data_IF_995772229794
#
_entry.id   IF_995772229794
#
_cell.length_a   1.000
_cell.length_b   1.000
_cell.length_c   1.000
_cell.angle_alpha   90.00
_cell.angle_beta   90.00
_cell.angle_gamma   90.00
#
_symmetry.space_group_name_H-M   'P 1'
#
loop_
_entity.id
_entity.type
_entity.pdbx_description
1 polymer ?
#
# COMPACT_ATOMS: atom_id res chain seq x y z
N UNK A 1 46.45 -53.69 -31.69
CA UNK A 1 45.31 -53.81 -30.24
C UNK A 1 45.64 -53.12 -29.18
N UNK A 2 44.95 -52.39 -28.63
CA UNK A 2 44.82 -51.55 -27.88
C UNK A 2 43.48 -50.46 -27.98
N UNK A 3 42.63 -50.51 -26.62
CA UNK A 3 41.57 -50.41 -26.80
C UNK A 3 41.54 -48.88 -26.31
N UNK A 4 40.69 -47.84 -26.90
CA UNK A 4 39.14 -47.66 -26.45
C UNK A 4 39.15 -46.42 -25.22
N UNK A 5 38.45 -45.34 -25.36
CA UNK A 5 37.31 -45.01 -24.50
C UNK A 5 37.85 -44.22 -23.28
N UNK A 6 37.84 -43.37 -22.48
CA UNK A 6 36.76 -41.88 -23.03
C UNK A 6 36.41 -41.62 -21.60
N UNK A 7 36.91 -39.66 -21.60
CA UNK A 7 36.01 -38.87 -21.05
C UNK A 7 36.60 -38.54 -19.56
N UNK A 8 36.78 -37.10 -19.88
CA UNK A 8 36.14 -36.36 -18.68
C UNK A 8 37.00 -34.72 -18.89
N UNK A 9 36.52 -33.89 -19.25
CA UNK A 9 35.45 -32.69 -18.25
C UNK A 9 36.54 -31.71 -17.61
N UNK A 10 36.45 -30.30 -17.99
CA UNK A 10 36.12 -28.95 -17.51
C UNK A 10 36.69 -27.78 -18.11
N UNK A 11 35.34 -27.26 -18.16
CA UNK A 11 34.98 -26.02 -17.47
C UNK A 11 35.47 -24.75 -17.51
N UNK A 12 35.39 -23.52 -17.92
CA UNK A 12 35.61 -22.36 -17.41
C UNK A 12 36.22 -21.02 -17.71
N UNK A 13 35.40 -20.85 -18.11
CA UNK A 13 35.12 -18.68 -18.26
C UNK A 13 34.02 -17.80 -19.09
N UNK A 14 32.72 -17.81 -18.48
CA UNK A 14 32.39 -16.22 -18.42
C UNK A 14 32.11 -16.11 -20.13
N UNK A 15 30.32 -16.56 -20.06
CA UNK A 15 29.77 -16.07 -21.13
C UNK A 15 29.37 -14.28 -20.50
N UNK A 16 29.54 -13.60 -21.49
CA UNK A 16 28.86 -11.94 -21.43
C UNK A 16 27.75 -12.27 -21.24
N UNK A 17 26.68 -11.51 -20.74
CA UNK A 17 25.36 -11.42 -20.64
C UNK A 17 24.88 -10.45 -21.44
N UNK A 18 23.87 -11.18 -22.88
CA UNK A 18 23.50 -10.56 -24.04
C UNK A 18 22.17 -9.91 -23.50
N UNK A 19 21.95 -8.66 -23.33
CA UNK A 19 21.30 -7.98 -22.88
C UNK A 19 19.89 -8.08 -24.49
N UNK A 20 19.43 -9.14 -24.11
CA UNK A 20 17.86 -9.49 -25.03
C UNK A 20 17.07 -9.47 -24.48
N UNK A 21 16.07 -8.86 -24.27
CA UNK A 21 14.65 -9.01 -24.00
C UNK A 21 13.77 -7.80 -23.67
N UNK A 22 13.74 -6.67 -24.72
CA UNK A 22 12.53 -5.59 -24.30
C UNK A 22 11.77 -6.53 -25.07
N UNK A 23 10.24 -7.29 -24.49
CA UNK A 23 9.52 -6.98 -24.80
C UNK A 23 8.55 -8.47 -24.51
N UNK A 24 7.63 -8.42 -22.96
CA UNK A 24 6.61 -8.69 -22.70
C UNK A 24 5.63 -7.74 -22.45
N UNK A 25 4.83 -7.33 -23.56
CA UNK A 25 3.63 -5.96 -23.29
C UNK A 25 2.46 -6.93 -22.41
N UNK A 26 2.63 -6.48 -21.73
CA UNK A 26 1.49 -7.79 -20.46
C UNK A 26 -0.08 -6.84 -20.88
N UNK A 27 -0.57 -7.41 -22.09
CA UNK A 27 -1.91 -7.38 -22.29
C UNK A 27 -3.44 -6.39 -21.10
N UNK A 28 -2.96 -5.08 -21.39
CA UNK A 28 -3.87 -4.27 -20.20
C UNK A 28 -5.48 -4.31 -20.52
N UNK A 29 -5.78 -5.87 -21.35
CA UNK A 29 -7.19 -5.19 -21.66
C UNK A 29 -7.97 -5.67 -20.62
N UNK A 30 -8.06 -5.91 -19.67
CA UNK A 30 -8.99 -6.27 -18.60
C UNK A 30 -9.46 -5.27 -17.62
N UNK A 31 -9.05 -4.16 -17.00
CA UNK A 31 -9.29 -2.97 -16.07
C UNK A 31 -8.46 -1.90 -16.43
N UNK A 32 -9.07 -0.89 -16.11
CA UNK A 32 -8.33 0.66 -16.65
C UNK A 32 -8.36 0.73 -15.07
N UNK A 33 -7.21 0.15 -14.21
CA UNK A 33 -6.57 1.03 -13.54
C UNK A 33 -5.40 2.45 -14.31
N UNK A 34 -5.46 3.44 -13.43
CA UNK A 34 -4.32 4.66 -13.37
C UNK A 34 -2.85 3.87 -14.15
N UNK A 35 -2.34 2.43 -13.91
CA UNK A 35 -1.62 2.35 -13.81
C UNK A 35 -1.30 1.87 -15.35
N UNK A 36 -2.08 1.10 -15.71
CA UNK A 36 -2.54 0.79 -17.70
C UNK A 36 -2.33 2.33 -18.38
N UNK A 37 -3.20 3.10 -17.80
CA UNK A 37 -3.22 4.28 -18.61
C UNK A 37 -1.73 5.25 -18.82
N UNK A 38 -1.25 4.65 -17.43
CA UNK A 38 0.40 5.69 -17.36
C UNK A 38 1.16 4.97 -18.59
N UNK A 39 0.85 3.51 -18.21
CA UNK A 39 2.03 2.75 -19.43
C UNK A 39 1.30 2.87 -20.54
N UNK A 40 0.22 3.00 -21.12
CA UNK A 40 -0.41 2.73 -22.23
C UNK A 40 -0.63 4.29 -23.19
N UNK A 41 -0.41 5.45 -22.35
CA UNK A 41 -0.11 6.84 -22.90
C UNK A 41 1.28 7.15 -23.21
N UNK A 42 2.27 6.46 -23.04
CA UNK A 42 3.68 6.88 -23.52
C UNK A 42 4.07 7.36 -22.51
N UNK A 43 3.91 7.58 -21.28
CA UNK A 43 4.12 8.74 -19.74
C UNK A 43 5.28 7.88 -19.19
N UNK A 44 6.31 7.26 -20.05
CA UNK A 44 7.28 7.15 -18.35
C UNK A 44 7.71 8.16 -17.88
N UNK A 45 6.89 8.67 -16.95
CA UNK A 45 8.20 9.78 -16.28
C UNK A 45 8.77 8.98 -15.84
N UNK A 46 9.96 9.38 -15.91
CA UNK A 46 11.31 8.80 -15.28
C UNK A 46 10.91 8.81 -13.47
N UNK A 47 10.30 7.58 -12.91
CA UNK A 47 10.23 7.89 -11.46
C UNK A 47 11.57 7.91 -10.84
N UNK A 48 12.01 9.52 -10.28
CA UNK A 48 12.89 9.72 -9.49
C UNK A 48 12.36 9.10 -8.16
N UNK A 49 13.37 8.09 -7.83
CA UNK A 49 13.11 7.66 -6.48
C UNK A 49 12.99 8.83 -5.40
N UNK A 50 11.94 8.76 -5.22
CA UNK A 50 11.56 10.04 -3.98
C UNK A 50 12.29 9.23 -2.66
N UNK A 51 13.91 9.66 -2.32
CA UNK A 51 13.57 9.11 -0.87
C UNK A 51 13.24 9.55 0.29
N UNK A 52 12.16 9.70 0.38
CA UNK A 52 11.10 9.94 1.53
C UNK A 52 10.06 9.88 1.29
N UNK A 53 9.95 8.07 1.50
CA UNK A 53 9.13 7.78 1.66
C UNK A 53 8.13 7.23 2.65
N UNK A 54 7.36 6.76 3.61
CA UNK A 54 6.79 5.63 4.50
C UNK A 54 5.97 5.10 4.40
N UNK A 55 5.98 3.72 4.89
CA UNK A 55 5.34 3.05 4.71
C UNK A 55 4.19 2.47 6.06
N UNK A 56 2.42 2.55 5.28
CA UNK A 56 1.68 2.24 6.62
C UNK A 56 1.19 1.00 6.32
N UNK A 57 1.54 0.28 7.42
CA UNK A 57 1.37 -1.30 7.07
C UNK A 57 -0.24 -1.48 7.44
N UNK A 58 -0.46 -2.95 7.33
CA UNK A 58 -2.18 -3.38 7.46
C UNK A 58 -1.83 -5.20 7.91
N UNK A 59 -2.90 -5.29 8.67
CA UNK A 59 -3.30 -7.04 8.94
C UNK A 59 -4.81 -7.19 8.84
N UNK A 60 -5.12 -7.86 8.06
CA UNK A 60 -6.75 -8.39 7.71
C UNK A 60 -7.02 -9.61 7.88
N UNK A 61 -8.12 -10.27 7.67
CA UNK A 61 -8.56 -11.03 8.07
C UNK A 61 -8.53 -12.78 6.64
N UNK A 62 -8.73 -12.02 5.47
CA UNK A 62 -8.94 -12.53 4.59
C UNK A 62 -8.24 -11.68 3.23
N UNK A 63 -7.70 -12.52 2.10
CA UNK A 63 -7.45 -11.67 0.91
C UNK A 63 -8.65 -10.82 0.71
N UNK A 64 -8.16 -9.19 0.50
CA UNK A 64 -9.39 -8.14 -0.30
C UNK A 64 -8.85 -6.73 -0.66
N UNK A 65 -9.57 -6.06 -1.01
CA UNK A 65 -8.96 -4.74 -1.72
C UNK A 65 -8.77 -4.39 -0.24
N UNK A 66 -7.65 -3.47 -0.18
CA UNK A 66 -7.52 -2.40 0.81
C UNK A 66 -7.29 -0.81 0.37
N UNK A 67 -7.79 0.11 0.94
CA UNK A 67 -7.90 1.51 0.41
C UNK A 67 -7.39 2.32 1.79
N UNK A 68 -6.38 3.06 1.53
CA UNK A 68 -5.72 3.96 2.42
C UNK A 68 -6.12 5.15 1.72
N UNK A 69 -6.75 6.40 2.23
CA UNK A 69 -7.10 7.48 2.21
C UNK A 69 -6.43 8.60 3.25
N UNK A 70 -5.93 9.81 2.06
CA UNK A 70 -4.91 10.76 2.79
C UNK A 70 -5.76 11.85 3.10
N UNK A 71 -6.30 12.62 4.14
CA UNK A 71 -7.00 13.62 4.39
C UNK A 71 -5.81 14.87 4.59
N UNK A 72 -5.56 15.84 3.46
CA UNK A 72 -5.17 16.79 3.40
C UNK A 72 -5.06 18.08 4.64
N UNK A 73 -4.42 18.77 5.11
CA UNK A 73 -5.19 19.47 6.18
C UNK A 73 -5.60 21.12 5.34
N UNK A 74 -6.59 21.51 5.68
CA UNK A 74 -7.47 22.81 5.24
C UNK A 74 -8.75 22.08 4.36
N UNK A 75 -8.83 20.99 3.94
CA UNK A 75 -10.59 20.46 3.80
C UNK A 75 -10.22 20.21 2.54
N UNK A 76 -8.38 20.15 1.81
CA UNK A 76 -8.70 19.95 0.51
C UNK A 76 -9.44 18.03 0.01
N UNK A 77 -9.10 18.09 -1.33
CA UNK A 77 -9.40 17.03 -1.73
C UNK A 77 -9.16 15.61 -1.22
N UNK A 78 -9.59 14.23 -0.90
CA UNK A 78 -8.90 13.02 -0.01
C UNK A 78 -7.92 12.52 -1.12
N UNK A 79 -6.50 11.96 -1.06
CA UNK A 79 -6.10 11.38 -1.66
C UNK A 79 -6.36 9.48 -1.75
N UNK A 80 -6.51 8.99 -2.50
CA UNK A 80 -6.92 7.48 -2.82
C UNK A 80 -5.60 6.89 -3.05
N UNK A 81 -5.33 5.61 -2.02
CA UNK A 81 -4.51 4.73 -2.49
C UNK A 81 -5.03 3.17 -2.65
N UNK A 82 -4.54 2.56 -3.31
CA UNK A 82 -5.76 0.89 -3.32
C UNK A 82 -4.93 -0.11 -3.75
N UNK A 83 -4.94 -0.63 -2.89
CA UNK A 83 -4.35 -2.24 -3.48
C UNK A 83 -5.08 -3.36 -3.42
N UNK A 84 -5.62 -3.25 -5.05
CA UNK A 84 -6.70 -4.57 -5.51
C UNK A 84 -5.83 -6.10 -4.47
N UNK A 85 -6.70 -7.17 -4.47
CA UNK A 85 -6.39 -8.42 -3.86
C UNK A 85 -5.34 -8.52 -3.27
N UNK A 86 -5.01 -7.72 -2.05
CA UNK A 86 -4.19 -7.76 -1.28
C UNK A 86 -4.14 -8.84 -0.24
N UNK A 87 -3.04 -9.43 0.40
CA UNK A 87 -3.12 -10.26 0.88
C UNK A 87 -3.03 -9.95 2.12
N UNK A 88 -3.20 -11.22 3.61
CA UNK A 88 -4.03 -11.39 4.98
C UNK A 88 -2.90 -10.07 5.77
N UNK A 89 -1.54 -9.59 4.83
CA UNK A 89 -0.54 -8.42 5.41
C UNK A 89 -0.16 -7.75 3.85
N UNK A 90 0.08 -6.77 4.70
CA UNK A 90 0.70 -6.02 3.67
C UNK A 90 1.02 -4.03 3.91
N UNK A 91 1.57 -3.33 2.80
CA UNK A 91 1.56 -1.91 3.10
C UNK A 91 1.84 -1.15 2.29
N UNK A 92 1.31 0.27 2.44
CA UNK A 92 1.48 1.50 1.35
C UNK A 92 2.52 2.24 1.64
N UNK A 93 3.66 2.44 0.35
CA UNK A 93 4.09 3.43 1.59
C UNK A 93 4.44 4.62 0.03
N UNK A 94 3.79 5.54 0.76
CA UNK A 94 3.64 7.15 0.37
C UNK A 94 4.43 8.21 0.83
N UNK A 95 4.49 9.16 -0.09
CA UNK A 95 5.13 10.34 0.33
C UNK A 95 5.11 10.71 2.20
N UNK A 96 6.44 10.57 2.51
CA UNK A 96 6.17 11.32 4.19
C UNK A 96 5.65 12.73 4.19
N UNK A 97 5.69 13.75 3.20
CA UNK A 97 5.01 15.08 3.55
C UNK A 97 3.63 14.82 3.18
N UNK A 98 3.11 14.01 2.32
CA UNK A 98 1.66 13.71 2.56
C UNK A 98 0.91 13.39 3.85
N UNK A 99 2.22 12.17 4.52
CA UNK A 99 1.55 11.77 5.77
C UNK A 99 1.46 12.98 7.01
N UNK A 100 2.83 13.64 7.03
CA UNK A 100 2.99 14.75 7.94
C UNK A 100 1.75 15.83 7.42
N UNK A 101 1.91 16.34 6.49
CA UNK A 101 1.05 17.20 5.85
C UNK A 101 -1.10 17.13 6.11
N UNK A 102 -1.24 15.21 6.62
CA UNK A 102 -2.36 14.89 6.53
C UNK A 102 -3.14 15.66 8.14
N UNK A 103 -4.76 16.26 7.82
CA UNK A 103 -5.70 16.10 8.61
C UNK A 103 -5.57 14.37 9.54
N UNK A 104 -6.07 13.68 8.49
CA UNK A 104 -5.98 11.84 8.69
C UNK A 104 -5.73 11.24 7.98
N UNK A 105 -5.31 10.06 8.27
CA UNK A 105 -5.36 8.60 7.25
C UNK A 105 -6.64 7.76 7.80
N UNK A 106 -7.07 6.98 6.60
CA UNK A 106 -8.25 6.27 6.78
C UNK A 106 -8.00 4.90 5.96
N UNK A 107 -7.62 3.85 6.44
CA UNK A 107 -7.45 2.22 6.15
C UNK A 107 -9.01 1.72 6.25
N UNK A 108 -9.25 1.24 4.72
CA UNK A 108 -10.22 0.12 5.12
C UNK A 108 -10.02 -1.19 4.49
N UNK A 109 -10.53 -2.27 4.72
CA UNK A 109 -10.84 -3.16 3.40
C UNK A 109 -11.97 -3.46 2.90
N UNK A 110 -12.94 -2.64 2.37
CA UNK A 110 -14.03 -2.52 2.03
C UNK A 110 -15.17 -3.30 3.52
N UNK A 111 -14.60 -4.50 3.04
CA UNK A 111 -15.56 -5.77 3.76
C UNK A 111 -15.68 -5.57 5.01
N UNK A 112 -14.72 -5.82 6.13
CA UNK A 112 -14.34 -6.22 7.69
C UNK A 112 -14.01 -5.45 8.69
N UNK A 113 -13.16 -4.69 8.10
CA UNK A 113 -12.13 -3.45 9.49
C UNK A 113 -11.98 -2.39 8.37
N UNK A 114 -11.61 -1.10 9.11
CA UNK A 114 -10.73 0.41 9.55
C UNK A 114 -10.12 0.35 10.22
N UNK A 115 -9.48 1.54 10.04
CA UNK A 115 -8.41 2.19 11.30
C UNK A 115 -8.43 3.33 10.60
N UNK A 116 -7.90 4.29 11.58
CA UNK A 116 -8.42 6.00 11.44
C UNK A 116 -7.09 6.64 12.32
N UNK A 117 -6.44 7.12 11.75
CA UNK A 117 -4.86 7.79 12.65
C UNK A 117 -5.53 9.47 12.30
N UNK A 118 -5.99 9.93 13.19
CA UNK A 118 -5.89 11.63 13.61
C UNK A 118 -4.53 12.09 13.06
N UNK A 119 -4.68 13.56 13.24
CA UNK A 119 -3.72 13.63 13.06
C UNK A 119 -1.97 13.89 14.07
N UNK A 120 -2.20 13.39 15.64
CA UNK A 120 -1.36 13.29 15.99
C UNK A 120 -0.73 11.83 15.98
N UNK A 121 -1.28 10.67 15.27
CA UNK A 121 -1.11 9.70 15.11
C UNK A 121 -0.67 9.71 13.49
N UNK A 122 -1.11 10.52 12.33
CA UNK A 122 -0.62 11.05 11.88
C UNK A 122 0.75 11.16 11.35
N UNK A 123 1.25 12.14 12.06
CA UNK A 123 2.87 13.25 12.64
C UNK A 123 3.64 11.86 13.28
N UNK A 124 3.15 11.17 13.56
CA UNK A 124 3.83 9.80 14.50
C UNK A 124 4.15 8.97 13.46
N UNK A 125 3.22 8.79 12.71
CA UNK A 125 3.69 7.72 11.45
C UNK A 125 4.66 8.54 10.66
N UNK A 126 4.55 9.54 10.00
CA UNK A 126 5.34 10.69 9.05
C UNK A 126 6.77 10.83 9.99
N UNK A 127 7.21 10.32 11.57
CA UNK A 127 8.02 10.54 11.98
C UNK A 127 9.27 9.23 11.80
N UNK A 128 8.55 7.92 11.65
CA UNK A 128 9.12 7.11 12.08
C UNK A 128 10.11 6.47 11.19
N UNK A 129 10.74 5.26 10.88
CA UNK A 129 11.80 4.78 9.99
C UNK A 129 10.93 4.26 8.53
N UNK A 130 11.50 4.66 7.57
CA UNK A 130 10.69 4.03 6.34
C UNK A 130 10.07 2.69 6.30
N UNK A 131 10.49 1.86 7.32
CA UNK A 131 10.37 0.39 6.70
C UNK A 131 9.94 -0.20 8.44
N UNK A 132 9.56 1.14 9.63
CA UNK A 132 8.87 0.32 10.55
C UNK A 132 7.28 0.08 10.72
N UNK A 133 6.84 -1.07 11.54
CA UNK A 133 5.72 -1.43 10.91
C UNK A 133 4.68 -0.44 12.08
N UNK A 134 5.30 0.16 13.20
CA UNK A 134 4.77 0.75 14.21
C UNK A 134 5.42 1.92 14.27
N UNK A 135 4.85 3.27 14.91
CA UNK A 135 3.22 3.36 14.71
C UNK A 135 2.79 2.96 13.37
N UNK A 136 1.42 2.55 12.94
CA UNK A 136 0.95 2.78 11.73
C UNK A 136 0.71 1.09 11.00
N UNK A 137 0.54 0.51 11.69
CA UNK A 137 0.03 -0.83 11.15
C UNK A 137 -1.46 -0.82 12.08
N UNK A 138 -2.20 -0.83 10.54
CA UNK A 138 -3.54 -0.89 10.35
C UNK A 138 -3.87 -2.38 10.66
N UNK A 139 -5.14 -2.76 12.25
CA UNK A 139 -5.21 -3.91 11.95
C UNK A 139 -7.19 -3.33 11.72
N UNK A 140 -7.57 -4.20 10.65
CA UNK A 140 -8.69 -4.40 9.48
C UNK A 140 -9.74 -5.79 9.47
N UNK A 141 -9.03 -6.53 10.97
CA UNK A 141 -10.04 -7.29 11.53
C UNK A 141 -11.45 -7.30 12.23
N UNK A 142 -11.73 -5.91 12.11
CA UNK A 142 -12.76 -5.32 13.19
C UNK A 142 -12.37 -5.01 14.48
N UNK A 143 -13.13 -3.87 14.88
CA UNK A 143 -12.46 -3.10 16.16
C UNK A 143 -12.17 -4.10 17.83
N UNK A 144 -13.23 -5.70 17.71
CA UNK A 144 -13.51 -6.20 19.03
C UNK A 144 -12.07 -6.99 19.01
N UNK A 145 -11.99 -7.65 17.84
CA UNK A 145 -11.01 -8.08 17.51
C UNK A 145 -9.19 -8.13 17.43
N UNK A 146 -9.55 -6.28 16.90
CA UNK A 146 -8.43 -5.22 16.83
C UNK A 146 -7.81 -5.05 18.44
N UNK A 147 -8.41 -4.90 19.33
CA UNK A 147 -8.52 -4.48 20.91
C UNK A 147 -7.98 -6.20 21.44
N UNK A 148 -8.32 -6.89 20.97
CA UNK A 148 -7.81 -8.16 21.58
C UNK A 148 -6.75 -8.57 21.09
N UNK A 149 -6.01 -8.19 20.03
CA UNK A 149 -4.88 -7.81 19.40
C UNK A 149 -4.05 -7.46 19.78
N UNK A 150 -4.54 -5.83 20.92
CA UNK A 150 -3.14 -5.29 21.46
C UNK A 150 -3.52 -4.06 20.77
N UNK A 151 -4.66 -3.33 19.47
CA UNK A 151 -4.28 -2.68 18.40
C UNK A 151 -5.49 -1.62 19.56
N UNK A 152 -5.26 -0.01 19.52
CA UNK A 152 -5.71 0.84 19.69
C UNK A 152 -7.15 0.88 18.97
N UNK A 153 -8.33 0.70 19.55
CA UNK A 153 -9.53 0.55 19.51
C UNK A 153 -10.06 1.76 18.64
N UNK A 154 -10.87 2.25 18.21
CA UNK A 154 -11.30 3.59 17.66
C UNK A 154 -12.02 4.41 18.71
N UNK A 155 -12.57 3.39 20.06
CA UNK A 155 -13.39 3.58 21.12
C UNK A 155 -12.24 4.25 22.07
N UNK A 156 -11.31 4.45 21.54
CA UNK A 156 -10.28 5.07 22.32
C UNK A 156 -10.03 6.64 22.02
N UNK A 157 -10.50 7.11 20.75
CA UNK A 157 -11.09 8.32 20.39
C UNK A 157 -11.22 9.42 21.57
N UNK A 158 -11.17 10.21 21.55
CA UNK A 158 -11.98 11.63 22.70
C UNK A 158 -13.02 11.75 21.60
N UNK A 159 -14.34 12.13 22.12
CA UNK A 159 -15.54 12.35 21.33
C UNK A 159 -15.87 13.45 20.16
N UNK A 160 -14.39 14.22 20.25
CA UNK A 160 -14.26 15.50 19.21
C UNK A 160 -13.41 14.66 18.52
N UNK A 161 -12.28 14.19 18.24
CA UNK A 161 -11.71 13.27 17.62
C UNK A 161 -12.71 12.21 16.39
N UNK A 162 -13.39 11.79 17.28
CA UNK A 162 -14.55 10.50 16.64
C UNK A 162 -15.70 11.31 16.21
N UNK A 163 -16.09 12.96 16.43
CA UNK A 163 -16.81 13.14 15.54
C UNK A 163 -15.95 13.92 14.21
N UNK A 164 -14.76 14.60 13.92
CA UNK A 164 -14.37 15.02 13.16
C UNK A 164 -13.57 13.58 11.95
N UNK A 165 -13.40 12.64 12.75
CA UNK A 165 -12.98 11.05 11.92
C UNK A 165 -14.12 10.70 10.85
N UNK A 166 -15.29 10.97 11.71
CA UNK A 166 -16.73 10.39 10.99
C UNK A 166 -16.99 11.56 9.88
N UNK A 167 -16.92 12.97 10.52
CA UNK A 167 -16.68 13.87 8.87
C UNK A 167 -16.01 13.66 7.94
N UNK A 168 -14.56 13.45 8.20
CA UNK A 168 -13.84 12.84 7.37
C UNK A 168 -14.07 11.57 6.51
N UNK A 169 -14.46 10.78 7.01
CA UNK A 169 -15.05 9.19 6.28
C UNK A 169 -16.30 9.49 5.78
N UNK A 170 -17.06 10.28 5.83
CA UNK A 170 -18.29 10.65 5.20
C UNK A 170 -18.17 10.88 3.60
N UNK A 171 -16.84 11.93 3.70
CA UNK A 171 -16.60 12.69 2.20
C UNK A 171 -16.09 11.46 1.32
N UNK A 172 -15.73 10.09 1.64
CA UNK A 172 -15.16 9.17 1.01
C UNK A 172 -16.23 7.99 0.90
N UNK A 173 -16.79 7.84 1.88
CA UNK A 173 -18.13 6.88 1.71
C UNK A 173 -18.53 6.39 0.56
N UNK A 174 -19.19 7.69 -0.11
CA UNK A 174 -19.62 6.50 -1.74
C UNK A 174 -18.69 6.40 -2.38
N UNK A 175 -17.53 6.55 -2.69
CA UNK A 175 -16.56 5.55 -3.11
C UNK A 175 -15.85 4.36 -3.01
N UNK A 176 -16.03 4.28 -1.44
CA UNK A 176 -16.26 2.99 -0.88
C UNK A 176 -17.21 1.84 -1.09
N UNK A 177 -18.57 2.78 -1.20
CA UNK A 177 -19.78 1.38 -1.33
C UNK A 177 -19.41 1.32 -3.41
N UNK A 178 -18.74 2.28 -3.72
CA UNK A 178 -18.92 1.85 -5.17
C UNK A 178 -17.81 0.73 -5.70
N UNK A 179 -16.59 0.81 -4.36
CA UNK A 179 -15.93 -0.24 -4.37
C UNK A 179 -16.31 -1.93 -4.06
N UNK A 180 -17.42 -1.84 -3.27
CA UNK A 180 -17.91 -2.69 -2.98
C UNK A 180 -18.50 -3.64 -4.32
N UNK A 181 -19.34 -3.07 -5.37
CA UNK A 181 -19.99 -3.61 -6.15
C UNK A 181 -19.19 -3.75 -7.30
#
# INVERSE_FOLDING_TARGET
>A
MKSLIASLALLGAMLLPQFTAAHDGKDCSGAKSVECDLVQKGIARKVIPNPDLVCVYFVQPKISNVLLWVFPQGGGEPRPYVKRNAGKTGQFCIGRHFVRDAEALFMCNVLDGQAIYPRADAVAIALKDKLARMPGEACLHGEGKCADMGYKPMSALSVAEKSRMDELRARVEPQIRLAKK
#
